data_IF_175958202663
#
_entry.id   IF_175958202663
#
_cell.length_a   1.000
_cell.length_b   1.000
_cell.length_c   1.000
_cell.angle_alpha   90.00
_cell.angle_beta   90.00
_cell.angle_gamma   90.00
#
_symmetry.space_group_name_H-M   'P 1'
#
loop_
_entity.id
_entity.type
_entity.pdbx_description
1 polymer ?
#
# COMPACT_ATOMS: atom_id res chain seq x y z
N UNK A 1 -0.05 -14.49 -8.07
CA UNK A 1 -0.22 -13.19 -8.57
C UNK A 1 -1.78 -13.11 -8.69
N UNK A 2 -2.84 -13.72 -8.75
CA UNK A 2 -4.09 -13.49 -9.42
C UNK A 2 -5.63 -13.75 -8.20
N UNK A 3 -4.97 -12.91 -7.02
CA UNK A 3 -6.35 -13.04 -5.92
C UNK A 3 -5.69 -11.33 -5.09
N UNK A 4 -4.87 -10.45 -5.39
CA UNK A 4 -4.25 -9.80 -4.44
C UNK A 4 -5.08 -8.76 -3.80
N UNK A 5 -5.85 -7.88 -4.59
CA UNK A 5 -6.64 -6.95 -4.13
C UNK A 5 -8.06 -7.67 -3.77
N UNK A 6 -8.48 -8.85 -3.86
CA UNK A 6 -9.40 -9.09 -3.20
C UNK A 6 -9.22 -9.58 -1.49
N UNK A 7 -7.89 -10.46 -1.50
CA UNK A 7 -7.13 -10.80 -0.21
C UNK A 7 -6.91 -9.60 0.54
N UNK A 8 -6.42 -8.36 0.18
CA UNK A 8 -5.83 -7.44 0.68
C UNK A 8 -6.74 -6.47 1.88
N UNK A 9 -8.07 -6.56 0.48
CA UNK A 9 -9.62 -6.00 1.03
C UNK A 9 -9.86 -7.03 2.48
N UNK A 10 -10.22 -8.14 1.95
CA UNK A 10 -10.47 -9.29 2.82
C UNK A 10 -9.34 -8.92 4.46
N UNK A 11 -8.70 -9.20 4.28
CA UNK A 11 -7.56 -8.62 5.38
C UNK A 11 -7.49 -7.15 5.91
N UNK A 12 -8.19 -6.56 5.37
CA UNK A 12 -8.31 -4.64 6.15
C UNK A 12 -9.75 -5.19 7.14
N UNK A 13 -10.45 -6.02 6.81
CA UNK A 13 -11.37 -6.47 7.86
C UNK A 13 -11.10 -7.56 8.63
N UNK A 14 -10.15 -6.96 9.31
CA UNK A 14 -9.27 -8.00 11.04
C UNK A 14 -10.06 -7.78 11.76
N UNK A 15 -10.34 -8.72 13.24
CA UNK A 15 -11.12 -9.25 14.18
C UNK A 15 -11.43 -7.76 14.50
N UNK A 16 -10.87 -6.67 14.76
CA UNK A 16 -11.23 -5.85 15.56
C UNK A 16 -12.55 -5.14 14.44
N UNK A 17 -12.22 -5.04 13.27
CA UNK A 17 -13.54 -4.37 12.57
C UNK A 17 -14.26 -5.70 12.41
N UNK A 18 -14.33 -6.85 12.32
CA UNK A 18 -15.51 -7.58 12.34
C UNK A 18 -16.47 -7.44 13.49
N UNK A 19 -15.55 -7.42 14.86
CA UNK A 19 -16.41 -7.21 15.80
C UNK A 19 -16.84 -6.29 16.32
N UNK A 20 -16.41 -5.29 15.59
CA UNK A 20 -17.52 -3.64 15.83
C UNK A 20 -18.17 -3.42 14.68
N UNK A 21 -18.15 -4.26 13.60
CA UNK A 21 -19.58 -4.69 12.50
C UNK A 21 -20.47 -5.46 13.01
N UNK A 22 -19.73 -6.19 13.83
CA UNK A 22 -20.89 -7.53 14.80
C UNK A 22 -21.83 -6.67 15.67
N UNK A 23 -21.29 -5.92 16.44
CA UNK A 23 -21.78 -5.25 17.94
C UNK A 23 -22.66 -4.33 16.91
N UNK A 24 -22.03 -3.46 16.12
CA UNK A 24 -22.94 -2.32 15.42
C UNK A 24 -23.95 -2.74 14.65
N UNK A 25 -23.96 -3.52 14.26
CA UNK A 25 -25.41 -4.30 13.45
C UNK A 25 -26.22 -5.33 14.12
N UNK A 26 -25.42 -5.35 15.05
CA UNK A 26 -27.10 -6.60 15.68
C UNK A 26 -26.38 -7.68 15.41
N UNK A 27 -25.40 -8.48 14.27
CA UNK A 27 -24.98 -9.15 13.81
C UNK A 27 -24.02 -10.47 14.67
N UNK A 28 -24.08 -11.67 14.75
CA UNK A 28 -22.64 -12.47 15.10
C UNK A 28 -21.72 -12.17 14.31
N UNK A 29 -20.06 -12.37 15.04
CA UNK A 29 -19.24 -11.85 13.96
C UNK A 29 -18.75 -12.82 13.05
N UNK A 30 -19.09 -14.21 13.03
CA UNK A 30 -19.27 -15.29 11.96
C UNK A 30 -20.27 -15.03 10.89
N UNK A 31 -20.99 -14.33 11.04
CA UNK A 31 -22.15 -13.57 9.82
C UNK A 31 -21.52 -12.19 9.39
N UNK A 32 -21.08 -11.59 10.14
CA UNK A 32 -20.21 -10.38 9.77
C UNK A 32 -19.03 -10.79 8.97
N UNK A 33 -18.36 -11.92 9.53
CA UNK A 33 -16.96 -12.29 8.42
C UNK A 33 -17.51 -12.67 7.40
N UNK A 34 -18.46 -13.79 7.11
CA UNK A 34 -19.32 -14.18 5.99
C UNK A 34 -19.73 -13.09 4.85
N UNK A 35 -20.50 -12.10 5.73
CA UNK A 35 -21.40 -11.35 4.87
C UNK A 35 -20.01 -10.22 4.18
N UNK A 36 -19.25 -10.18 4.42
CA UNK A 36 -17.40 -8.95 4.36
C UNK A 36 -16.90 -9.76 3.47
N UNK A 37 -17.00 -10.94 3.11
CA UNK A 37 -16.21 -11.99 2.48
C UNK A 37 -16.84 -11.72 1.15
N UNK A 38 -18.68 -11.69 1.12
CA UNK A 38 -19.08 -12.08 0.38
C UNK A 38 -19.68 -10.63 -0.58
N UNK A 39 -19.66 -9.23 0.14
CA UNK A 39 -19.82 -7.99 -0.05
C UNK A 39 -18.36 -7.44 -0.71
N UNK A 40 -17.49 -7.91 -0.78
CA UNK A 40 -15.71 -7.62 -1.32
C UNK A 40 -16.30 -8.08 -2.97
N UNK A 41 -16.41 -9.26 -3.38
CA UNK A 41 -16.37 -9.49 -4.40
C UNK A 41 -17.50 -8.69 -5.08
N UNK A 42 -18.54 -8.58 -4.83
CA UNK A 42 -19.93 -7.80 -4.99
C UNK A 42 -19.86 -6.26 -5.39
N UNK A 43 -19.45 -5.55 -4.59
CA UNK A 43 -18.86 -4.73 -4.68
C UNK A 43 -17.80 -4.34 -5.78
N UNK A 44 -16.92 -5.26 -5.81
CA UNK A 44 -15.84 -4.58 -6.97
C UNK A 44 -16.65 -5.10 -8.27
N UNK A 45 -17.07 -5.82 -8.52
CA UNK A 45 -17.93 -6.31 -9.79
C UNK A 45 -18.66 -5.37 -10.19
N UNK A 46 -19.66 -4.69 -9.05
CA UNK A 46 -20.71 -3.60 -9.55
C UNK A 46 -19.94 -2.47 -10.12
N UNK A 47 -18.72 -1.67 -9.84
CA UNK A 47 -17.48 -1.42 -10.42
C UNK A 47 -17.13 -1.42 -11.54
N UNK A 48 -17.17 -2.39 -12.58
CA UNK A 48 -16.85 -3.04 -13.40
C UNK A 48 -18.21 -2.55 -14.56
N UNK A 49 -19.58 -2.33 -13.92
CA UNK A 49 -21.04 -1.80 -14.37
C UNK A 49 -20.59 -0.52 -15.24
N UNK A 50 -21.03 -0.35 -16.65
CA UNK A 50 -20.97 0.81 -16.95
C UNK A 50 -22.02 2.07 -17.15
N UNK A 51 -23.02 1.53 -15.87
CA UNK A 51 -23.73 2.51 -15.54
C UNK A 51 -23.84 3.15 -14.19
N UNK A 52 -22.61 2.07 -13.59
CA UNK A 52 -22.31 2.64 -12.44
C UNK A 52 -20.67 3.73 -12.46
N UNK A 53 -19.86 2.89 -13.54
CA UNK A 53 -18.84 3.74 -14.17
C UNK A 53 -18.81 3.98 -15.36
N UNK A 54 -18.75 5.34 -15.86
CA UNK A 54 -18.61 5.73 -17.03
C UNK A 54 -17.26 5.87 -18.05
N UNK A 55 -17.24 5.83 -18.89
CA UNK A 55 -15.50 5.87 -19.71
C UNK A 55 -14.17 5.51 -18.69
N UNK A 56 -14.65 4.15 -17.79
CA UNK A 56 -13.34 4.29 -16.80
C UNK A 56 -12.48 5.73 -15.61
N UNK A 57 -13.60 6.72 -16.24
CA UNK A 57 -13.29 7.91 -15.41
C UNK A 57 -13.68 7.54 -13.89
N UNK A 58 -13.07 8.26 -12.74
CA UNK A 58 -13.69 8.07 -11.51
C UNK A 58 -14.86 9.25 -11.16
N UNK A 59 -16.43 8.34 -11.14
CA UNK A 59 -17.35 9.25 -10.54
C UNK A 59 -17.58 10.11 -9.11
N UNK A 60 -17.90 11.14 -9.66
CA UNK A 60 -18.17 12.32 -8.52
C UNK A 60 -18.46 11.74 -6.75
N UNK A 61 -19.31 10.43 -6.85
CA UNK A 61 -19.61 9.88 -5.63
C UNK A 61 -18.55 9.28 -5.45
N UNK A 62 -17.68 8.46 -6.32
CA UNK A 62 -16.51 7.69 -5.64
C UNK A 62 -15.63 8.85 -4.90
N UNK A 63 -15.13 10.43 -5.47
CA UNK A 63 -14.24 10.92 -4.86
C UNK A 63 -14.79 11.75 -3.84
N UNK A 64 -15.96 11.87 -3.32
CA UNK A 64 -16.60 12.08 -2.15
C UNK A 64 -16.37 11.39 -1.11
N UNK A 65 -16.68 9.94 -1.27
CA UNK A 65 -16.24 9.07 -0.15
C UNK A 65 -14.37 8.56 -0.13
N UNK A 66 -13.92 8.65 -1.13
CA UNK A 66 -12.43 8.88 -1.15
C UNK A 66 -11.51 9.77 -0.29
N UNK A 67 -12.58 11.12 -0.49
CA UNK A 67 -12.13 12.51 0.00
C UNK A 67 -12.51 11.83 1.71
N UNK A 68 -13.89 11.51 2.03
CA UNK A 68 -14.39 11.18 3.20
C UNK A 68 -13.24 10.60 3.89
N UNK A 69 -12.72 8.92 3.25
CA UNK A 69 -12.25 8.58 4.09
C UNK A 69 -10.21 8.67 3.92
N UNK A 70 -10.18 10.32 3.16
CA UNK A 70 -8.62 11.09 3.44
C UNK A 70 -8.71 11.37 4.34
N UNK A 71 -9.72 11.74 4.89
CA UNK A 71 -9.38 12.95 6.39
C UNK A 71 -9.01 11.99 7.37
N UNK A 72 -8.65 11.12 7.52
CA UNK A 72 -8.22 10.32 8.58
C UNK A 72 -6.64 9.66 7.84
N UNK A 73 -5.97 10.17 9.45
CA UNK A 73 -4.68 10.38 9.05
C UNK A 73 -4.03 9.07 8.35
N UNK A 74 -4.29 8.05 8.97
CA UNK A 74 -3.06 6.87 9.00
C UNK A 74 -4.15 5.18 8.39
N UNK A 75 -5.56 5.48 8.58
CA UNK A 75 -6.46 4.27 8.50
C UNK A 75 -7.42 4.64 8.23
N UNK A 76 -8.47 3.48 7.90
CA UNK A 76 -10.01 3.73 7.58
C UNK A 76 -10.32 3.44 9.27
N UNK A 77 -10.48 4.54 9.82
CA UNK A 77 -11.19 4.54 11.33
C UNK A 77 -12.57 3.79 11.47
N UNK A 78 -12.52 2.70 12.21
CA UNK A 78 -14.02 2.04 12.57
C UNK A 78 -14.96 3.23 13.12
N UNK A 79 -14.46 3.87 14.34
CA UNK A 79 -14.76 5.25 14.48
C UNK A 79 -15.71 6.10 13.63
N UNK A 80 -15.18 6.02 12.43
CA UNK A 80 -15.84 6.90 11.07
C UNK A 80 -17.30 6.14 11.09
N UNK A 81 -17.47 4.59 11.50
CA UNK A 81 -18.67 4.84 11.56
C UNK A 81 -19.98 5.22 12.33
N UNK A 82 -19.52 6.27 13.38
CA UNK A 82 -20.24 6.66 14.70
C UNK A 82 -20.06 7.89 13.99
N UNK A 83 -19.92 9.05 12.44
CA UNK A 83 -19.63 9.91 12.54
C UNK A 83 -21.67 10.18 11.56
N UNK A 84 -21.85 11.13 12.32
CA UNK A 84 -23.44 11.62 11.33
C UNK A 84 -23.50 11.92 10.21
N UNK A 85 -22.46 12.15 9.49
CA UNK A 85 -21.62 12.54 7.92
C UNK A 85 -21.38 11.31 6.92
N UNK A 86 -21.38 9.90 7.97
CA UNK A 86 -21.20 9.09 7.31
C UNK A 86 -22.84 8.60 6.87
N UNK A 87 -24.08 8.75 7.39
CA UNK A 87 -25.56 7.79 6.82
C UNK A 87 -25.48 8.61 5.56
N UNK A 88 -25.46 10.23 5.74
CA UNK A 88 -25.92 10.91 4.69
C UNK A 88 -24.65 10.93 3.53
N UNK A 89 -23.44 10.40 3.43
CA UNK A 89 -22.86 9.94 2.56
C UNK A 89 -23.51 8.74 2.00
N UNK A 90 -23.62 7.73 2.71
CA UNK A 90 -24.18 6.05 2.40
C UNK A 90 -25.33 6.26 1.79
N UNK A 91 -26.20 6.73 1.67
CA UNK A 91 -27.50 5.93 1.09
C UNK A 91 -27.64 6.40 -0.73
N UNK A 92 -27.09 7.55 -0.91
CA UNK A 92 -26.32 7.68 -2.41
C UNK A 92 -25.25 6.86 -2.78
N UNK A 93 -24.64 6.34 -2.11
CA UNK A 93 -23.34 5.17 -2.21
C UNK A 93 -23.90 3.81 -2.71
N UNK A 94 -24.48 3.15 -2.29
CA UNK A 94 -25.36 2.12 -2.19
C UNK A 94 -26.20 1.93 -3.62
N UNK A 95 -27.25 3.30 -3.36
CA UNK A 95 -28.02 3.64 -5.04
C UNK A 95 -27.30 3.53 -5.85
N UNK A 96 -25.84 4.52 -5.98
CA UNK A 96 -24.87 4.50 -7.40
C UNK A 96 -24.59 2.73 -7.55
N UNK A 97 -24.04 2.63 -6.25
CA UNK A 97 -23.20 0.97 -6.68
C UNK A 97 -24.21 -0.19 -7.05
N UNK A 98 -25.64 -0.48 -6.63
CA UNK A 98 -26.25 -1.59 -7.22
C UNK A 98 -27.46 -0.88 -7.52
N UNK A 99 -27.87 0.36 -7.73
CA UNK A 99 -29.32 0.72 -8.66
C UNK A 99 -30.50 -0.03 -8.19
N UNK A 100 -31.10 -0.82 -8.55
CA UNK A 100 -32.35 -1.56 -9.31
C UNK A 100 -31.94 -2.82 -8.32
N UNK A 101 -30.42 -3.39 -7.92
CA UNK A 101 -30.10 -4.55 -7.83
C UNK A 101 -29.81 -4.43 -6.30
N UNK A 102 -30.30 -3.21 -5.66
CA UNK A 102 -29.47 -2.95 -4.38
C UNK A 102 -30.36 -4.85 -3.31
N UNK A 103 -31.92 -4.49 -3.50
CA UNK A 103 -32.54 -5.44 -3.02
C UNK A 103 -32.15 -7.05 -2.91
N UNK A 104 -31.51 -6.90 -4.14
CA UNK A 104 -31.17 -8.63 -4.84
C UNK A 104 -29.73 -8.98 -3.52
N UNK A 105 -28.85 -7.87 -3.90
CA UNK A 105 -27.86 -7.70 -3.27
C UNK A 105 -27.99 -7.61 -1.24
N UNK A 106 -28.89 -6.89 -1.17
CA UNK A 106 -29.23 -7.18 0.54
C UNK A 106 -29.65 -8.61 0.85
N UNK A 107 -30.94 -9.42 -0.11
CA UNK A 107 -31.22 -10.38 0.23
C UNK A 107 -30.14 -11.49 -0.21
N UNK A 108 -29.27 -11.31 -0.78
CA UNK A 108 -28.09 -12.51 -1.18
C UNK A 108 -27.38 -12.70 -0.31
N UNK A 109 -26.84 -11.68 0.36
CA UNK A 109 -26.02 -11.16 1.56
C UNK A 109 -26.57 -11.60 3.03
N UNK A 110 -27.79 -11.08 3.26
CA UNK A 110 -28.28 -11.82 4.06
C UNK A 110 -28.26 -13.28 3.98
N UNK A 111 -28.73 -14.13 3.30
CA UNK A 111 -28.79 -15.69 3.11
C UNK A 111 -27.16 -16.23 3.49
N UNK A 112 -26.14 -15.36 3.01
CA UNK A 112 -24.81 -15.63 3.66
C UNK A 112 -24.10 -15.57 5.17
N UNK A 113 -25.34 -14.59 5.15
CA UNK A 113 -24.90 -14.50 6.95
C UNK A 113 -25.77 -14.96 7.72
N UNK A 114 -26.70 -15.51 7.24
CA UNK A 114 -28.03 -16.74 8.23
C UNK A 114 -28.81 -16.18 8.98
N UNK A 115 -29.04 -14.66 8.32
CA UNK A 115 -29.61 -13.86 9.19
C UNK A 115 -31.34 -13.06 8.76
N UNK A 116 -31.60 -12.69 10.00
CA UNK A 116 -32.89 -11.68 9.66
C UNK A 116 -32.46 -10.50 8.32
N UNK A 117 -33.80 -9.94 7.54
CA UNK A 117 -33.82 -9.10 7.01
C UNK A 117 -33.56 -7.57 7.28
N UNK A 118 -33.43 -7.18 8.60
CA UNK A 118 -33.31 -5.68 8.71
C UNK A 118 -32.16 -5.44 9.33
N UNK A 119 -31.54 -6.64 9.98
CA UNK A 119 -30.09 -6.64 10.69
C UNK A 119 -29.21 -6.36 9.08
N UNK A 120 -29.75 -7.27 8.26
CA UNK A 120 -28.43 -7.53 7.09
C UNK A 120 -28.68 -6.27 6.23
N UNK A 121 -29.71 -5.25 6.48
CA UNK A 121 -29.91 -3.90 5.39
C UNK A 121 -28.65 -2.91 6.54
N UNK A 122 -28.74 -2.94 7.93
CA UNK A 122 -27.96 -1.83 8.92
C UNK A 122 -26.35 -2.91 8.48
N UNK A 123 -26.10 -4.09 8.23
CA UNK A 123 -24.67 -4.02 7.90
C UNK A 123 -24.50 -4.36 6.69
N UNK A 124 -25.09 -4.22 5.63
CA UNK A 124 -24.80 -4.31 4.17
C UNK A 124 -24.23 -2.24 4.18
N UNK A 125 -25.30 -1.18 4.92
CA UNK A 125 -24.91 -0.43 4.88
C UNK A 125 -23.97 0.21 5.59
N UNK A 126 -23.09 -0.26 6.55
CA UNK A 126 -22.17 -0.27 6.98
C UNK A 126 -20.76 -1.17 6.41
N UNK A 127 -21.19 -1.53 5.82
CA UNK A 127 -19.96 -2.11 5.09
C UNK A 127 -19.71 -1.54 3.79
N UNK A 128 -20.37 -1.79 2.99
CA UNK A 128 -19.92 -0.97 1.52
C UNK A 128 -19.36 -0.24 1.70
N UNK A 129 -19.65 1.07 2.45
CA UNK A 129 -18.96 2.13 2.47
C UNK A 129 -17.27 2.08 2.87
N UNK A 130 -17.17 1.35 4.07
CA UNK A 130 -16.04 0.53 4.26
C UNK A 130 -14.95 -0.30 3.47
N UNK A 131 -15.64 -1.16 2.49
CA UNK A 131 -15.10 -1.50 1.39
C UNK A 131 -14.75 -0.54 0.70
N UNK A 132 -15.13 0.37 0.02
CA UNK A 132 -15.16 1.58 -1.06
C UNK A 132 -14.09 2.37 -0.25
N UNK A 133 -14.08 2.74 0.93
CA UNK A 133 -12.86 3.28 1.58
C UNK A 133 -11.15 2.75 2.09
N UNK A 134 -11.62 1.55 1.96
CA UNK A 134 -10.00 0.58 2.25
C UNK A 134 -9.63 0.40 1.17
N UNK A 135 -10.26 0.34 -0.03
CA UNK A 135 -10.61 0.33 -1.50
C UNK A 135 -9.73 1.67 -1.96
N UNK A 136 -10.20 2.65 -1.42
CA UNK A 136 -9.90 4.43 -1.91
C UNK A 136 -8.54 4.56 -1.43
N UNK A 137 -8.34 4.14 -0.08
CA UNK A 137 -6.96 4.33 0.48
C UNK A 137 -5.82 3.14 0.02
N UNK A 138 -6.42 1.61 -0.13
CA UNK A 138 -5.44 1.31 -0.97
C UNK A 138 -4.75 1.46 -2.37
N UNK A 139 -5.81 2.24 -2.84
CA UNK A 139 -5.30 2.68 -4.73
C UNK A 139 -4.48 3.88 -4.50
N UNK A 140 -4.88 4.81 -3.45
CA UNK A 140 -3.77 6.09 -3.25
C UNK A 140 -2.48 5.76 -2.65
N UNK A 141 -1.95 4.63 -1.67
CA UNK A 141 -1.10 4.24 -1.31
C UNK A 141 0.09 3.21 -2.18
N UNK A 142 -1.03 2.52 -3.02
CA UNK A 142 -0.30 1.57 -4.49
C UNK A 142 -0.25 2.99 -5.33
N UNK A 143 0.02 4.02 -5.54
CA UNK A 143 -0.67 5.50 -6.42
C UNK A 143 -1.55 5.03 -7.52
N UNK A 144 -2.42 3.98 -7.57
CA UNK A 144 -3.37 3.60 -8.73
C UNK A 144 -4.45 4.66 -8.89
N UNK A 145 -4.49 4.95 -10.03
CA UNK A 145 -5.69 5.42 -11.24
C UNK A 145 -6.90 4.86 -10.66
N UNK A 146 -7.92 5.31 -10.25
CA UNK A 146 -9.74 5.08 -10.92
C UNK A 146 -9.80 3.77 -11.92
N UNK A 147 -8.95 4.81 -13.17
CA UNK A 147 -8.77 3.48 -14.75
C UNK A 147 -8.32 2.56 -14.42
N UNK A 148 -7.28 2.67 -13.94
CA UNK A 148 -6.11 1.53 -13.66
C UNK A 148 -6.52 0.17 -12.82
N UNK A 149 -7.29 0.59 -12.23
CA UNK A 149 -8.36 -0.20 -10.74
C UNK A 149 -9.64 -0.76 -11.79
N UNK A 150 -10.32 -0.29 -12.74
CA UNK A 150 -11.16 -0.97 -13.50
C UNK A 150 -10.70 -1.98 -14.68
N UNK A 151 -9.31 -1.19 -15.28
CA UNK A 151 -8.34 -2.22 -16.26
C UNK A 151 -8.18 -3.70 -15.38
N UNK A 152 -7.48 -3.60 -14.20
CA UNK A 152 -7.33 -4.63 -13.49
C UNK A 152 -8.48 -5.73 -12.85
N UNK A 153 -9.67 -4.91 -12.76
CA UNK A 153 -10.58 -5.44 -12.45
C UNK A 153 -11.28 -6.28 -13.34
N UNK A 154 -10.95 -5.37 -14.61
CA UNK A 154 -11.26 -6.11 -15.68
C UNK A 154 -10.55 -7.66 -16.08
N UNK A 155 -9.29 -7.37 -16.36
CA UNK A 155 -8.29 -8.42 -16.70
C UNK A 155 -8.61 -9.88 -15.35
N UNK A 156 -8.62 -9.55 -14.37
CA UNK A 156 -9.64 -10.33 -13.37
C UNK A 156 -10.61 -11.01 -12.93
N UNK A 157 -11.85 -10.40 -14.51
CA UNK A 157 -13.09 -10.56 -14.51
C UNK A 157 -13.48 -11.67 -13.86
N UNK A 158 -13.05 -13.06 -14.54
CA UNK A 158 -13.42 -14.61 -14.41
C UNK A 158 -13.00 -15.07 -12.88
N UNK A 159 -12.70 -14.27 -12.38
CA UNK A 159 -11.84 -14.80 -11.07
C UNK A 159 -12.84 -13.97 -10.20
N UNK A 160 -12.91 -12.64 -10.16
CA UNK A 160 -13.91 -11.81 -9.49
C UNK A 160 -15.76 -12.42 -9.67
N UNK A 161 -15.83 -12.85 -10.63
CA UNK A 161 -16.87 -13.66 -11.02
C UNK A 161 -17.56 -15.13 -10.19
N UNK A 162 -16.10 -15.69 -10.29
CA UNK A 162 -16.45 -17.13 -9.47
C UNK A 162 -16.49 -16.85 -8.13
N UNK A 163 -15.98 -15.41 -7.29
CA UNK A 163 -15.90 -15.14 -5.94
C UNK A 163 -17.56 -14.38 -5.46
N UNK A 164 -18.48 -14.05 -6.36
CA UNK A 164 -19.80 -13.73 -6.27
C UNK A 164 -20.61 -14.88 -5.25
N UNK A 165 -21.15 -14.15 -4.41
CA UNK A 165 -21.97 -15.47 -3.44
C UNK A 165 -23.31 -16.23 -4.49
N UNK A 166 -24.00 -16.72 -3.59
CA UNK A 166 -24.76 -17.40 -4.39
C UNK A 166 -26.12 -16.01 -4.63
N UNK A 167 -27.25 -16.40 -5.54
CA UNK A 167 -28.05 -15.18 -5.79
C UNK A 167 -27.41 -13.68 -6.15
N UNK A 168 -26.04 -13.62 -6.81
CA UNK A 168 -25.80 -12.62 -7.16
C UNK A 168 -25.39 -13.06 -8.39
N UNK A 169 -25.64 -12.91 -9.71
CA UNK A 169 -25.16 -12.87 -10.85
C UNK A 169 -24.35 -11.97 -11.57
N UNK A 170 -23.69 -11.99 -12.59
CA UNK A 170 -22.79 -11.38 -13.75
C UNK A 170 -23.59 -10.15 -14.32
N UNK A 171 -24.86 -10.44 -14.73
CA UNK A 171 -26.11 -10.09 -15.80
C UNK A 171 -26.49 -8.74 -14.83
N UNK A 172 -26.26 -9.00 -13.41
CA UNK A 172 -27.01 -7.74 -12.79
C UNK A 172 -26.24 -6.64 -12.93
N UNK A 173 -24.71 -6.49 -13.26
CA UNK A 173 -23.78 -5.60 -13.10
C UNK A 173 -23.40 -5.45 -14.50
N UNK A 174 -24.38 -5.75 -15.47
CA UNK A 174 -23.85 -5.56 -17.45
C UNK A 174 -22.77 -6.64 -17.39
N UNK A 175 -22.33 -7.09 -16.67
CA UNK A 175 -20.96 -7.83 -17.22
C UNK A 175 -20.90 -9.48 -18.06
N UNK A 176 -22.17 -9.31 -18.56
CA UNK A 176 -22.46 -10.83 -19.38
C UNK A 176 -21.19 -10.43 -20.75
N UNK A 177 -20.50 -12.05 -20.42
CA UNK A 177 -19.79 -12.48 -21.80
C UNK A 177 -20.70 -12.85 -22.91
N UNK A 178 -20.57 -11.99 -23.92
CA UNK A 178 -21.25 -11.90 -25.30
C UNK A 178 -21.11 -13.70 -25.82
N UNK A 179 -22.52 -13.59 -25.84
CA UNK A 179 -23.50 -13.95 -27.13
C UNK A 179 -24.91 -13.12 -27.24
N UNK A 180 -25.45 -12.76 -27.83
CA UNK A 180 -26.78 -12.30 -27.79
C UNK A 180 -27.70 -13.51 -28.18
N UNK A 181 -28.16 -13.64 -27.45
CA UNK A 181 -29.83 -14.52 -26.53
C UNK A 181 -30.20 -13.17 -27.10
N UNK A 182 -31.12 -13.26 -28.27
CA UNK A 182 -32.44 -13.21 -28.85
C UNK A 182 -33.42 -13.84 -27.89
N UNK A 183 -34.23 -14.30 -27.08
CA UNK A 183 -35.19 -14.81 -26.61
C UNK A 183 -36.36 -13.88 -26.80
N UNK A 184 -37.34 -14.17 -27.00
CA UNK A 184 -38.79 -14.01 -27.12
C UNK A 184 -39.16 -13.07 -25.91
N UNK A 185 -39.59 -12.30 -25.96
CA UNK A 185 -41.56 -11.81 -25.92
C UNK A 185 -42.42 -12.66 -25.14
N UNK A 186 -42.35 -12.20 -23.64
CA UNK A 186 -43.27 -12.58 -23.08
C UNK A 186 -44.34 -11.24 -22.94
N UNK A 187 -45.26 -10.54 -23.82
CA UNK A 187 -45.97 -9.62 -23.41
C UNK A 187 -47.17 -9.91 -22.48
N UNK A 188 -47.00 -8.88 -21.68
CA UNK A 188 -48.55 -8.55 -20.52
C UNK A 188 -48.62 -7.43 -21.14
N UNK A 189 -49.40 -6.97 -21.94
CA UNK A 189 -50.01 -5.61 -22.25
C UNK A 189 -50.58 -4.74 -20.79
N UNK A 190 -49.94 -3.95 -20.29
CA UNK A 190 -50.98 -2.54 -19.36
C UNK A 190 -50.36 -1.80 -20.36
N UNK A 191 -51.42 -0.94 -21.45
CA UNK A 191 -51.55 0.70 -21.80
C UNK A 191 -51.70 1.44 -20.68
N UNK A 192 -51.50 2.17 -20.80
CA UNK A 192 -51.75 3.70 -20.94
C UNK A 192 -50.64 5.14 -21.52
N UNK A 193 -51.68 5.23 -21.82
CA UNK A 193 -50.43 6.78 -22.74
C UNK A 193 -51.16 7.98 -21.41
N UNK A 194 -49.69 9.00 -21.48
CA UNK A 194 -49.98 10.33 -21.91
C UNK A 194 -48.69 10.85 -22.79
N UNK A 195 -49.51 11.99 -23.64
CA UNK A 195 -49.02 12.81 -24.75
C UNK A 195 -48.31 13.96 -24.35
N UNK A 196 -47.60 14.22 -25.22
CA UNK A 196 -46.74 15.83 -25.23
C UNK A 196 -45.98 15.82 -24.53
N UNK A 197 -44.44 16.55 -24.53
CA UNK A 197 -44.45 17.36 -26.14
C UNK A 197 -42.69 17.48 -26.05
N UNK A 198 -42.00 18.09 -26.96
CA UNK A 198 -40.56 18.15 -27.40
C UNK A 198 -40.14 19.45 -27.22
N UNK A 199 -39.09 19.35 -26.42
CA UNK A 199 -38.63 20.64 -26.06
C UNK A 199 -37.07 20.97 -26.81
N UNK A 200 -37.38 22.30 -27.80
CA UNK A 200 -36.44 23.10 -28.64
C UNK A 200 -34.96 22.73 -28.03
N UNK A 201 -34.09 22.47 -28.72
CA UNK A 201 -32.61 23.10 -28.25
C UNK A 201 -32.07 24.66 -28.76
N UNK A 202 -31.68 24.92 -27.65
CA UNK A 202 -30.65 26.50 -28.19
C UNK A 202 -29.48 25.55 -28.46
N UNK A 203 -28.62 26.50 -29.74
CA UNK A 203 -27.67 26.52 -30.16
C UNK A 203 -26.73 26.98 -29.27
N UNK A 204 -25.71 26.56 -28.66
CA UNK A 204 -24.34 27.22 -27.83
C UNK A 204 -23.25 26.94 -28.19
N UNK A 205 -23.38 26.38 -29.64
CA UNK A 205 -22.33 26.94 -30.43
C UNK A 205 -21.72 27.35 -30.93
N UNK A 206 -22.11 29.06 -30.81
CA UNK A 206 -21.82 29.86 -31.06
C UNK A 206 -20.86 30.82 -29.53
N UNK A 207 -20.78 30.23 -28.54
CA UNK A 207 -20.36 30.77 -27.19
C UNK A 207 -18.87 30.48 -27.65
N UNK A 208 -18.82 28.57 -27.69
CA UNK A 208 -17.53 27.98 -27.98
C UNK A 208 -16.23 29.08 -29.33
N UNK A 209 -17.28 29.46 -30.20
CA UNK A 209 -16.52 30.18 -31.25
C UNK A 209 -15.67 31.51 -30.92
N UNK A 210 -16.38 32.56 -29.83
CA UNK A 210 -15.99 33.40 -29.54
C UNK A 210 -15.04 33.32 -27.91
N UNK A 211 -15.12 31.89 -27.37
CA UNK A 211 -14.08 32.02 -26.55
C UNK A 211 -12.64 31.54 -27.31
N UNK A 212 -13.01 30.46 -28.41
CA UNK A 212 -11.48 30.19 -29.43
C UNK A 212 -11.17 31.73 -30.01
N UNK A 213 -11.55 33.06 -30.34
CA UNK A 213 -11.14 33.81 -30.93
C UNK A 213 -11.11 34.83 -29.87
N UNK A 214 -11.41 34.75 -28.78
CA UNK A 214 -10.34 35.83 -27.59
C UNK A 214 -9.55 35.11 -27.04
N UNK A 215 -9.06 33.70 -26.98
CA UNK A 215 -8.12 32.83 -26.89
C UNK A 215 -7.05 33.04 -28.11
N UNK A 216 -7.36 33.59 -29.12
CA UNK A 216 -6.36 33.54 -30.74
C UNK A 216 -5.54 35.13 -30.39
N UNK A 217 -6.99 35.76 -30.33
CA UNK A 217 -6.46 37.34 -29.67
C UNK A 217 -5.46 37.62 -28.48
N UNK A 218 -5.48 36.64 -27.47
CA UNK A 218 -4.71 36.89 -26.33
C UNK A 218 -3.34 35.80 -27.12
N UNK A 219 -2.98 35.24 -27.58
CA UNK A 219 -1.99 34.34 -28.05
C UNK A 219 -1.37 35.32 -28.79
N UNK A 220 -1.67 36.35 -30.16
CA UNK A 220 -1.46 37.12 -30.86
C UNK A 220 -0.62 38.41 -30.04
N UNK A 221 -1.48 38.88 -28.96
CA UNK A 221 -1.27 40.05 -28.19
C UNK A 221 0.22 39.64 -27.03
N UNK A 222 0.20 38.23 -27.10
CA UNK A 222 1.74 37.65 -25.96
C UNK A 222 2.86 37.61 -26.96
N UNK A 223 3.15 37.98 -28.14
CA UNK A 223 4.53 37.93 -28.43
C UNK A 223 4.39 39.68 -29.05
N UNK A 224 5.24 40.46 -28.64
CA UNK A 224 5.11 41.49 -29.14
C UNK A 224 6.53 41.98 -27.77
N UNK A 225 7.51 42.33 -28.33
CA UNK A 225 8.97 42.71 -27.71
C UNK A 225 9.88 42.13 -26.68
N UNK A 226 10.96 41.71 -26.51
CA UNK A 226 12.12 42.25 -26.40
C UNK A 226 12.72 43.05 -25.65
N UNK A 227 13.91 42.31 -24.82
CA UNK A 227 15.56 42.84 -24.88
C UNK A 227 16.37 42.42 -23.81
N UNK A 228 17.68 42.01 -24.33
CA UNK A 228 18.83 41.30 -24.23
C UNK A 228 19.31 42.15 -22.72
N UNK A 229 19.82 41.54 -21.90
CA UNK A 229 21.14 42.14 -21.06
C UNK A 229 22.04 40.93 -20.95
N UNK A 230 23.24 41.16 -21.51
CA UNK A 230 24.68 40.83 -21.34
C UNK A 230 24.86 40.91 -19.90
N UNK A 231 25.38 39.97 -19.54
CA UNK A 231 26.84 40.09 -17.84
C UNK A 231 27.75 38.88 -17.98
N UNK A 232 28.81 39.54 -18.14
CA UNK A 232 30.42 39.13 -18.47
C UNK A 232 30.36 37.47 -17.53
N UNK A 233 31.04 36.80 -18.28
CA UNK A 233 32.38 35.61 -17.59
C UNK A 233 33.60 35.99 -18.44
N UNK A 234 34.46 36.23 -16.71
CA UNK A 234 35.89 36.27 -17.25
C UNK A 234 36.06 34.93 -17.15
N UNK A 235 37.56 34.74 -18.05
CA UNK A 235 37.74 33.23 -18.45
C UNK A 235 39.07 33.55 -17.27
N UNK A 236 39.55 32.46 -16.44
CA UNK A 236 40.49 32.14 -16.20
C UNK A 236 40.75 30.49 -16.33
N UNK A 237 40.86 30.16 -17.32
CA UNK A 237 41.93 28.40 -17.41
C UNK A 237 42.80 28.27 -16.55
N UNK A 238 42.56 26.73 -15.63
CA UNK A 238 43.41 26.01 -15.46
C UNK A 238 43.16 24.71 -15.79
N UNK A 239 44.18 23.76 -16.49
CA UNK A 239 43.99 22.55 -16.74
C UNK A 239 44.24 21.62 -16.03
N UNK A 240 43.90 20.31 -15.79
CA UNK A 240 43.99 18.83 -15.31
C UNK A 240 43.08 18.30 -15.89
N UNK A 241 43.72 17.96 -16.61
CA UNK A 241 43.70 16.43 -17.33
C UNK A 241 43.41 15.37 -16.53
N UNK A 242 42.75 14.52 -16.05
CA UNK A 242 42.64 12.75 -15.59
C UNK A 242 41.74 12.12 -16.15
N UNK A 243 42.29 10.82 -16.62
CA UNK A 243 42.21 10.01 -17.04
C UNK A 243 40.97 9.07 -16.77
N UNK A 244 39.64 8.73 -17.55
CA UNK A 244 38.75 7.65 -16.95
C UNK A 244 39.82 6.12 -16.24
N UNK A 245 39.45 6.13 -14.80
CA UNK A 245 40.43 5.24 -14.45
C UNK A 245 38.39 4.61 -14.07
N UNK A 246 38.87 3.21 -15.08
CA UNK A 246 38.08 1.97 -14.80
C UNK A 246 39.27 1.35 -13.65
N UNK A 247 38.28 1.38 -12.92
CA UNK A 247 38.64 0.44 -11.33
C UNK A 247 38.01 -1.03 -11.62
N UNK A 248 38.80 -2.16 -11.67
CA UNK A 248 38.39 -3.81 -11.85
C UNK A 248 37.31 -4.08 -10.69
N UNK A 249 36.71 -5.08 -10.94
CA UNK A 249 36.01 -6.31 -9.91
C UNK A 249 36.86 -6.76 -8.94
N UNK A 250 36.94 -7.13 -8.31
CA UNK A 250 37.35 -7.99 -7.23
C UNK A 250 37.82 -8.04 -5.68
N UNK A 251 37.36 -7.81 -4.76
CA UNK A 251 36.61 -8.88 -3.96
C UNK A 251 36.02 -8.59 -2.73
N UNK A 252 35.02 -8.76 -2.59
CA UNK A 252 33.85 -8.77 -0.95
C UNK A 252 33.03 -9.46 -1.20
N UNK A 253 32.69 -10.44 -1.34
CA UNK A 253 31.43 -11.36 -1.86
C UNK A 253 30.76 -11.42 -0.81
N UNK A 254 29.90 -10.39 -1.23
CA UNK A 254 28.16 -10.28 -0.85
C UNK A 254 27.51 -11.18 -1.64
N UNK A 255 27.53 -12.42 -1.05
CA UNK A 255 26.40 -13.28 -1.68
C UNK A 255 25.03 -11.85 -2.05
N UNK A 256 24.63 -12.49 -2.93
CA UNK A 256 23.36 -11.41 -3.46
C UNK A 256 21.94 -11.79 -3.22
N UNK A 257 22.04 -12.03 -1.73
CA UNK A 257 20.49 -12.36 -0.75
C UNK A 257 19.69 -11.81 -1.77
N UNK A 258 19.26 -13.03 -2.30
CA UNK A 258 17.55 -13.09 -2.48
C UNK A 258 16.49 -12.55 -2.31
N UNK A 259 15.90 -11.56 -1.98
CA UNK A 259 14.61 -11.13 -1.62
C UNK A 259 13.39 -10.70 -2.82
N UNK A 260 12.59 -10.70 -1.96
CA UNK A 260 10.98 -9.84 -2.50
C UNK A 260 10.82 -9.13 -2.11
N UNK A 261 10.08 -7.73 -2.61
CA UNK A 261 9.02 -7.30 -1.56
C UNK A 261 7.51 -7.71 -1.10
N UNK A 262 7.56 -7.81 0.40
CA UNK A 262 6.20 -7.76 0.75
C UNK A 262 5.18 -6.99 0.43
N UNK A 263 3.82 -7.74 0.77
CA UNK A 263 2.09 -6.80 0.67
C UNK A 263 2.48 -5.28 1.20
N UNK A 264 3.11 -5.35 2.26
CA UNK A 264 4.02 -3.87 3.39
C UNK A 264 4.85 -3.16 2.59
N UNK A 265 5.58 -3.67 1.53
CA UNK A 265 6.31 -2.55 0.60
C UNK A 265 7.54 -2.63 1.74
N UNK A 266 7.69 -3.92 2.35
CA UNK A 266 9.20 -4.38 2.91
C UNK A 266 9.82 -5.30 1.91
N UNK A 267 10.98 -5.09 1.84
CA UNK A 267 12.04 -5.54 1.67
C UNK A 267 12.18 -7.42 2.71
N UNK A 268 11.99 -8.29 1.88
CA UNK A 268 11.73 -9.75 2.57
C UNK A 268 13.06 -10.52 2.11
N UNK A 269 13.82 -10.95 3.00
CA UNK A 269 15.57 -11.40 2.86
C UNK A 269 14.65 -13.12 2.64
N UNK A 270 15.50 -13.60 1.29
CA UNK A 270 15.45 -15.53 1.29
C UNK A 270 16.22 -15.37 2.44
N UNK A 271 16.56 -16.72 3.42
CA UNK A 271 16.65 -16.69 4.90
C UNK A 271 17.74 -18.39 4.12
N UNK A 272 17.28 -19.00 3.03
CA UNK A 272 17.79 -20.48 3.05
C UNK A 272 17.10 -21.17 4.26
N UNK A 273 17.54 -22.30 4.40
CA UNK A 273 17.20 -23.23 5.19
C UNK A 273 17.37 -23.05 6.55
N UNK A 274 16.12 -23.12 7.22
CA UNK A 274 16.86 -22.98 9.08
C UNK A 274 17.51 -24.07 9.52
N UNK A 275 18.87 -23.33 10.24
CA UNK A 275 19.74 -24.09 10.90
C UNK A 275 19.84 -23.88 12.49
N UNK A 276 20.14 -24.85 13.20
CA UNK A 276 20.68 -24.40 14.66
C UNK A 276 22.01 -24.14 14.33
N UNK A 277 21.86 -22.64 14.72
CA UNK A 277 23.16 -22.05 15.35
C UNK A 277 23.60 -22.36 16.78
N UNK A 278 24.52 -22.79 16.95
CA UNK A 278 25.39 -22.90 18.38
C UNK A 278 26.56 -21.75 18.46
N UNK A 279 25.51 -20.98 19.50
CA UNK A 279 26.48 -20.00 20.42
C UNK A 279 27.78 -20.66 21.39
N UNK A 280 28.69 -19.62 21.59
CA UNK A 280 29.70 -19.99 22.60
C UNK A 280 29.24 -20.41 24.16
N UNK A 281 27.97 -20.18 24.21
CA UNK A 281 27.72 -20.33 25.51
C UNK A 281 26.85 -21.28 25.65
N UNK A 282 26.71 -22.36 24.78
CA UNK A 282 26.11 -23.28 24.36
C UNK A 282 24.81 -23.41 23.93
N UNK A 283 23.95 -21.87 23.87
CA UNK A 283 22.85 -21.33 23.85
C UNK A 283 22.36 -22.00 22.17
N UNK A 284 21.38 -22.65 21.57
CA UNK A 284 21.12 -22.98 20.22
C UNK A 284 20.22 -22.06 19.62
N UNK A 285 20.25 -21.01 18.33
CA UNK A 285 19.39 -20.32 17.89
C UNK A 285 18.76 -21.05 16.42
N UNK A 286 17.62 -20.93 16.59
CA UNK A 286 16.64 -21.51 15.10
C UNK A 286 16.86 -20.19 13.91
N UNK A 287 17.49 -20.10 13.26
CA UNK A 287 17.98 -18.85 12.31
C UNK A 287 18.32 -19.53 11.35
N UNK A 288 17.94 -18.49 9.69
CA UNK A 288 18.16 -18.98 8.16
C UNK A 288 19.81 -19.33 7.90
N UNK A 289 20.41 -19.94 7.13
CA UNK A 289 21.32 -20.54 6.77
C UNK A 289 21.88 -18.86 6.16
N UNK A 290 21.22 -18.10 5.43
CA UNK A 290 21.60 -16.86 4.49
C UNK A 290 21.50 -15.49 5.98
N UNK A 291 20.79 -16.01 7.48
CA UNK A 291 20.63 -14.84 7.94
C UNK A 291 21.42 -14.01 8.30
N UNK A 292 21.49 -12.82 9.05
CA UNK A 292 22.09 -11.81 10.06
C UNK A 292 23.84 -12.39 10.91
N UNK A 293 22.40 -12.80 11.75
CA UNK A 293 22.46 -14.00 12.72
C UNK A 293 24.22 -15.33 12.00
N UNK A 294 23.59 -15.90 11.48
CA UNK A 294 24.83 -16.69 11.34
C UNK A 294 26.06 -16.01 10.44
N UNK A 295 25.79 -14.83 9.53
CA UNK A 295 26.55 -14.07 9.03
C UNK A 295 27.62 -13.47 10.20
N UNK A 296 26.74 -12.78 11.09
CA UNK A 296 27.37 -12.15 12.44
C UNK A 296 28.36 -13.42 13.20
N UNK A 297 28.10 -13.92 13.52
CA UNK A 297 28.51 -15.49 14.59
C UNK A 297 29.95 -15.66 13.84
N UNK A 298 29.67 -16.22 12.48
CA UNK A 298 30.75 -16.32 11.65
C UNK A 298 31.83 -15.59 11.01
N UNK A 299 31.26 -14.04 11.23
CA UNK A 299 32.71 -12.74 11.34
C UNK A 299 33.31 -12.71 12.54
N UNK A 300 32.47 -12.90 13.43
CA UNK A 300 33.12 -12.53 15.01
C UNK A 300 34.06 -13.74 15.22
N UNK A 301 33.62 -15.09 15.43
CA UNK A 301 34.25 -16.12 14.83
C UNK A 301 36.04 -16.44 14.05
N UNK A 302 35.79 -16.10 13.09
CA UNK A 302 36.65 -15.87 12.23
C UNK A 302 38.15 -14.65 12.59
N UNK A 303 38.82 -15.19 11.88
CA UNK A 303 40.23 -14.25 12.00
C UNK A 303 40.41 -12.84 11.61
N UNK A 304 39.00 -12.55 10.49
CA UNK A 304 38.69 -11.00 10.08
C UNK A 304 38.89 -9.81 10.90
N UNK A 305 39.65 -8.98 10.42
CA UNK A 305 39.85 -8.14 11.09
C UNK A 305 38.62 -6.89 11.08
N UNK A 306 38.49 -5.94 12.56
CA UNK A 306 37.39 -4.94 12.61
C UNK A 306 37.90 -3.87 11.46
N UNK A 307 36.75 -3.48 10.57
CA UNK A 307 36.69 -2.42 9.94
C UNK A 307 35.49 -1.75 9.71
N UNK A 308 35.47 -0.44 8.82
CA UNK A 308 34.48 0.67 8.81
C UNK A 308 33.52 0.00 7.97
N UNK A 309 33.94 -0.60 7.04
CA UNK A 309 32.98 -0.91 5.61
C UNK A 309 32.08 -2.62 5.70
N UNK A 310 32.56 -3.35 6.82
CA UNK A 310 31.69 -4.65 6.53
C UNK A 310 30.73 -4.52 7.69
N UNK A 311 28.96 -3.90 6.77
CA UNK A 311 28.21 -3.90 7.42
C UNK A 311 27.58 -5.15 6.96
N UNK A 312 26.14 -5.45 8.11
CA UNK A 312 25.10 -6.20 7.89
C UNK A 312 23.69 -5.55 7.86
N UNK A 313 23.16 -5.90 6.90
CA UNK A 313 21.60 -5.40 6.95
C UNK A 313 20.61 -6.38 7.92
N UNK A 314 20.10 -5.92 8.80
CA UNK A 314 19.00 -6.71 9.70
C UNK A 314 17.64 -6.73 8.81
N UNK A 315 17.81 -7.55 8.20
CA UNK A 315 17.02 -8.98 7.67
C UNK A 315 15.48 -8.83 8.27
N UNK A 316 15.09 -8.73 8.75
CA UNK A 316 13.82 -9.05 9.87
C UNK A 316 13.00 -8.23 10.82
N UNK A 317 14.13 -6.33 10.46
CA UNK A 317 14.13 -5.38 11.45
C UNK A 317 12.53 -4.56 10.40
N UNK A 318 11.21 -4.08 11.02
CA UNK A 318 10.93 -3.41 10.22
C UNK A 318 9.89 -2.87 11.45
N UNK A 319 9.89 -0.93 10.91
CA UNK A 319 8.85 -0.42 11.53
C UNK A 319 7.18 0.15 11.27
N UNK A 320 6.55 0.65 11.81
CA UNK A 320 5.62 1.12 11.62
C UNK A 320 5.93 2.58 10.10
N UNK A 321 4.94 2.49 9.86
CA UNK A 321 5.13 3.75 8.40
C UNK A 321 5.42 4.48 9.06
N UNK A 322 6.07 5.52 8.69
CA UNK A 322 6.28 6.80 9.10
C UNK A 322 7.14 7.15 10.48
N UNK A 323 6.96 5.82 11.31
CA UNK A 323 7.22 5.94 12.88
C UNK A 323 8.90 5.45 13.04
N UNK A 324 9.12 5.34 14.34
CA UNK A 324 10.16 4.77 14.65
C UNK A 324 10.00 3.15 16.05
N UNK A 325 8.51 3.09 15.82
CA UNK A 325 8.26 1.80 16.84
C UNK A 325 8.04 0.55 15.49
N UNK A 326 8.99 -0.22 16.49
CA UNK A 326 9.80 -1.32 15.98
C UNK A 326 8.07 -2.20 15.77
N UNK A 327 7.92 -3.07 14.70
CA UNK A 327 6.88 -4.15 14.36
C UNK A 327 7.13 -5.06 15.80
N UNK A 328 6.04 -6.03 15.75
CA UNK A 328 6.60 -7.28 16.66
C UNK A 328 6.89 -8.04 15.97
N UNK A 329 7.35 -8.25 14.66
CA UNK A 329 7.85 -9.32 14.29
C UNK A 329 9.26 -8.89 13.89
N UNK A 330 9.46 -7.74 14.69
CA UNK A 330 11.63 -7.40 14.56
C UNK A 330 11.81 -7.96 16.05
N UNK A 331 10.91 -8.54 17.23
CA UNK A 331 11.40 -8.91 18.12
C UNK A 331 12.53 -9.98 18.34
N UNK A 332 12.02 -11.01 17.16
CA UNK A 332 12.93 -12.35 17.54
C UNK A 332 14.15 -12.07 16.89
N UNK A 333 14.47 -11.23 16.00
CA UNK A 333 15.68 -11.08 15.46
C UNK A 333 16.71 -10.05 16.51
N UNK A 334 16.10 -8.75 17.02
CA UNK A 334 16.82 -8.22 17.82
C UNK A 334 17.01 -9.08 19.45
N UNK A 335 16.25 -10.01 19.61
CA UNK A 335 16.22 -10.95 20.80
C UNK A 335 17.61 -11.90 20.55
N UNK A 336 17.58 -12.42 19.11
CA UNK A 336 18.80 -12.91 18.81
C UNK A 336 20.09 -12.62 18.60
N UNK A 337 20.20 -11.41 18.41
CA UNK A 337 21.31 -10.24 18.49
C UNK A 337 22.08 -10.23 19.95
N UNK A 338 20.70 -9.57 20.49
CA UNK A 338 21.15 -9.55 22.10
C UNK A 338 22.02 -11.01 23.07
N UNK A 339 21.18 -11.86 22.34
CA UNK A 339 21.65 -13.43 22.51
C UNK A 339 23.27 -13.63 22.65
N UNK A 340 23.58 -12.78 21.12
CA UNK A 340 25.12 -13.25 20.48
C UNK A 340 25.79 -12.29 21.21
N UNK A 341 25.63 -11.51 21.38
CA UNK A 341 26.10 -10.02 22.18
C UNK A 341 26.49 -10.64 23.51
N UNK A 342 25.44 -11.28 24.36
CA UNK A 342 25.66 -11.44 25.40
C UNK A 342 26.96 -12.86 25.62
N UNK A 343 26.57 -13.84 24.68
CA UNK A 343 27.47 -15.12 24.35
C UNK A 343 29.26 -14.87 23.97
N UNK A 344 29.43 -13.20 23.26
CA UNK A 344 30.46 -13.07 22.85
C UNK A 344 30.28 -11.74 23.37
N UNK A 345 31.09 -11.42 24.62
CA UNK A 345 30.98 -10.13 25.62
C UNK A 345 32.38 -9.29 25.75
N UNK A 346 33.03 -10.14 24.28
CA UNK A 346 34.27 -8.72 23.73
C UNK A 346 33.90 -7.70 22.68
N UNK A 347 32.44 -8.08 22.13
CA UNK A 347 32.13 -7.68 21.23
C UNK A 347 30.98 -6.30 21.26
N UNK A 348 31.77 -4.97 20.51
CA UNK A 348 30.59 -3.46 20.79
C UNK A 348 29.99 -3.61 19.06
N UNK A 349 28.77 -3.12 18.89
CA UNK A 349 28.25 -2.84 17.67
C UNK A 349 28.14 -1.53 17.57
N UNK A 350 27.75 -1.54 16.07
CA UNK A 350 27.50 0.34 16.00
C UNK A 350 25.94 0.01 14.94
N UNK A 351 24.81 0.13 15.56
CA UNK A 351 23.41 0.50 14.34
C UNK A 351 23.75 1.87 13.36
N UNK A 352 23.43 1.50 12.56
CA UNK A 352 23.41 2.84 11.81
C UNK A 352 22.06 2.56 10.82
N UNK A 353 21.42 3.43 10.63
CA UNK A 353 20.40 3.83 10.40
C UNK A 353 19.58 4.42 8.60
N UNK A 354 18.94 4.15 7.79
CA UNK A 354 19.13 4.52 6.51
C UNK A 354 17.19 4.57 6.01
N UNK A 355 17.46 5.57 5.16
CA UNK A 355 16.21 5.80 4.82
C UNK A 355 16.17 5.81 2.64
N UNK A 356 15.21 6.00 2.30
CA UNK A 356 15.17 5.75 1.20
C UNK A 356 15.28 7.08 0.79
N UNK A 357 15.35 8.16 -0.79
CA UNK A 357 15.42 9.61 -0.86
C UNK A 357 14.06 9.92 -0.91
N UNK A 358 12.93 9.61 -0.47
CA UNK A 358 11.47 9.90 -0.45
C UNK A 358 11.64 11.04 0.69
N UNK A 359 11.20 12.73 0.57
CA UNK A 359 10.65 13.13 1.07
C UNK A 359 12.03 14.02 1.64
N UNK A 360 12.51 15.20 2.59
CA UNK A 360 13.38 16.19 2.77
C UNK A 360 14.55 15.56 3.83
N UNK A 361 15.82 15.67 3.37
CA UNK A 361 16.93 15.00 3.44
C UNK A 361 17.04 15.43 5.29
N UNK A 362 16.98 16.62 6.17
CA UNK A 362 16.36 16.67 7.41
C UNK A 362 15.70 15.68 7.66
N UNK A 363 14.31 15.35 7.72
CA UNK A 363 13.71 14.80 8.08
C UNK A 363 13.94 13.39 7.81
N UNK A 364 14.60 12.70 7.04
CA UNK A 364 15.20 11.46 6.55
C UNK A 364 16.44 11.37 7.59
N UNK A 365 17.01 12.07 8.18
CA UNK A 365 18.14 12.18 8.65
C UNK A 365 17.75 11.91 9.95
N UNK A 366 16.75 12.69 10.68
CA UNK A 366 16.14 12.29 12.28
C UNK A 366 15.68 11.40 11.95
N UNK A 367 14.71 10.69 11.19
CA UNK A 367 13.96 9.16 11.40
C UNK A 367 14.91 8.26 11.17
N UNK A 368 16.26 8.43 10.26
CA UNK A 368 17.23 7.18 10.66
C UNK A 368 17.62 7.35 11.74
N UNK A 369 17.69 8.55 12.64
CA UNK A 369 18.68 8.65 13.66
C UNK A 369 17.41 7.78 14.73
N UNK A 370 16.40 8.31 14.78
CA UNK A 370 15.63 7.65 15.80
C UNK A 370 15.22 6.00 15.52
N UNK A 371 15.12 5.84 14.39
CA UNK A 371 15.23 4.11 14.29
C UNK A 371 16.03 3.35 14.75
N UNK A 372 17.46 4.18 14.74
CA UNK A 372 18.68 3.59 15.12
C UNK A 372 18.74 3.06 16.53
N UNK A 373 18.31 4.45 16.86
CA UNK A 373 18.37 4.62 18.33
C UNK A 373 16.86 3.57 19.34
N UNK A 374 16.21 3.74 18.29
CA UNK A 374 15.21 2.63 18.73
C UNK A 374 15.34 0.83 18.74
N UNK A 375 16.31 0.90 17.95
CA UNK A 375 17.03 -1.06 17.65
C UNK A 375 17.68 -0.54 19.03
N UNK A 376 18.63 0.30 19.27
CA UNK A 376 19.07 0.29 20.25
C UNK A 376 19.05 -0.08 21.40
N UNK A 377 18.36 0.89 21.55
CA UNK A 377 16.95 0.97 22.70
C UNK A 377 16.81 -0.41 23.23
N UNK A 378 16.15 -1.29 22.30
CA UNK A 378 15.41 -2.79 22.43
C UNK A 378 16.44 -3.42 22.75
N UNK A 379 17.88 -2.94 22.22
CA UNK A 379 18.64 -4.19 22.47
C UNK A 379 19.15 -4.21 23.95
N UNK A 380 19.34 -2.68 24.51
CA UNK A 380 19.52 -2.68 26.16
C UNK A 380 18.48 -3.48 26.91
N UNK A 381 17.03 -3.02 26.68
CA UNK A 381 15.94 -3.48 27.27
C UNK A 381 16.30 -4.93 27.56
N UNK A 382 16.59 -5.73 26.35
CA UNK A 382 17.29 -7.14 26.06
C UNK A 382 18.47 -7.33 27.16
N UNK A 383 18.74 -6.51 28.03
CA UNK A 383 19.70 -6.30 28.65
C UNK A 383 21.38 -6.90 28.09
N UNK A 384 21.76 -6.04 26.90
CA UNK A 384 22.64 -5.32 26.56
C UNK A 384 23.29 -4.18 27.66
N UNK A 385 24.53 -4.42 27.58
CA UNK A 385 25.51 -2.68 28.46
C UNK A 385 25.15 -1.72 27.07
N UNK A 386 24.51 -0.66 27.68
CA UNK A 386 24.35 0.53 26.93
C UNK A 386 25.92 0.44 26.17
N UNK A 387 26.75 0.93 26.84
CA UNK A 387 28.27 0.77 26.56
C UNK A 387 29.05 0.47 25.22
N UNK A 388 27.99 -0.98 24.52
CA UNK A 388 28.45 -1.64 23.69
C UNK A 388 27.91 -1.59 22.25
N UNK A 389 26.94 -1.00 22.52
CA UNK A 389 26.25 -0.68 21.29
C UNK A 389 26.36 0.88 20.89
N UNK A 390 26.60 1.31 20.11
CA UNK A 390 26.18 2.43 19.33
C UNK A 390 25.21 2.81 18.18
N UNK A 391 24.27 4.21 18.18
CA UNK A 391 23.26 4.17 17.35
C UNK A 391 23.74 5.53 16.41
N UNK A 392 23.80 5.31 15.08
CA UNK A 392 23.85 6.55 13.79
C UNK A 392 22.98 6.71 12.76
N UNK A 393 22.46 7.29 12.82
CA UNK A 393 21.15 8.04 11.64
C UNK A 393 21.88 8.51 10.32
N UNK A 394 22.00 7.74 9.02
CA UNK A 394 22.89 8.73 7.94
C UNK A 394 21.88 8.71 6.33
N UNK A 395 20.43 9.06 7.15
CA UNK A 395 19.39 9.10 6.61
C UNK A 395 19.21 8.46 5.14
N UNK A 396 19.23 9.66 3.89
CA UNK A 396 18.88 8.57 2.67
C UNK A 396 21.15 8.72 1.82
N UNK A 397 21.77 8.58 2.86
CA UNK A 397 22.86 8.35 2.42
C UNK A 397 23.29 6.91 2.20
N UNK A 398 24.64 6.18 0.99
CA UNK A 398 24.88 5.34 1.10
C UNK A 398 23.64 3.84 0.84
N UNK A 399 22.77 4.35 -0.47
CA UNK A 399 22.09 3.79 -1.21
C UNK A 399 22.53 2.42 -1.69
N UNK A 400 21.29 1.00 -0.97
CA UNK A 400 22.31 0.08 -1.93
C UNK A 400 21.43 -0.71 -2.80
N UNK A 401 20.41 0.05 -3.02
CA UNK A 401 19.60 0.02 -4.33
C UNK A 401 18.96 1.09 -5.03
N UNK A 402 18.73 0.90 -5.73
CA UNK A 402 17.99 2.13 -6.80
C UNK A 402 16.66 2.63 -6.10
N UNK A 403 17.00 4.01 -5.63
CA UNK A 403 15.72 4.66 -5.11
C UNK A 403 14.71 5.11 -6.37
N UNK A 404 14.83 5.05 -7.62
CA UNK A 404 13.71 5.06 -8.44
C UNK A 404 12.99 3.68 -8.64
N UNK A 405 13.01 2.62 -8.22
CA UNK A 405 12.12 1.15 -8.20
C UNK A 405 11.78 1.20 -6.26
N UNK A 406 9.92 0.66 -5.90
CA UNK A 406 9.76 0.86 -4.66
C UNK A 406 10.75 -0.33 -4.03
N UNK A 407 11.46 -1.76 -4.70
CA UNK A 407 12.02 -2.71 -4.31
C UNK A 407 13.32 -1.87 -3.83
N UNK A 408 13.91 -1.24 -4.52
CA UNK A 408 15.47 -0.38 -4.31
C UNK A 408 15.19 0.37 -3.05
N UNK A 409 13.77 1.39 -2.84
CA UNK A 409 13.79 1.99 -1.80
C UNK A 409 13.52 1.38 -0.88
N UNK A 410 12.74 0.11 -0.80
CA UNK A 410 12.12 -0.74 -0.02
C UNK A 410 14.02 -1.66 0.91
N UNK A 411 14.63 -1.90 -0.17
CA UNK A 411 16.02 -2.29 -0.02
C UNK A 411 17.26 -0.73 0.99
N UNK A 412 16.84 0.35 0.55
CA UNK A 412 17.25 1.47 1.67
C UNK A 412 16.77 1.14 3.07
N UNK A 413 15.73 1.34 3.22
CA UNK A 413 15.11 1.47 4.06
C UNK A 413 15.35 0.48 5.26
N UNK A 414 16.80 0.22 5.69
CA UNK A 414 17.25 -0.60 6.87
C UNK A 414 17.90 -0.13 7.62
N UNK A 415 18.28 -0.95 8.80
CA UNK A 415 18.78 -0.79 9.57
C UNK A 415 20.22 -1.55 9.26
N UNK A 416 21.70 -1.27 9.39
CA UNK A 416 22.56 -2.32 9.50
C UNK A 416 23.10 -2.31 10.35
N UNK A 417 24.07 -3.07 10.69
CA UNK A 417 24.74 -3.21 12.20
C UNK A 417 26.27 -3.51 11.53
N UNK A 418 27.11 -3.49 12.19
CA UNK A 418 29.13 -3.44 12.09
C UNK A 418 29.04 -3.77 13.49
N UNK A 419 30.17 -4.98 13.60
CA UNK A 419 31.23 -4.92 15.07
C UNK A 419 32.03 -3.54 15.11
N UNK A 420 32.15 -3.04 16.21
CA UNK A 420 33.34 -2.13 15.87
C UNK A 420 34.43 -2.74 17.08
N UNK A 421 34.14 -3.86 18.00
CA UNK A 421 35.08 -4.13 18.25
C UNK A 421 35.03 -6.05 18.60
N UNK A 422 36.01 -6.11 18.68
CA UNK A 422 35.86 -8.02 18.82
C UNK A 422 37.11 -8.87 20.10
#
# INVERSE_FOLDING_TARGET
>A
MKQELMNVLKNAFNDNVLNTLATKTGVNKGAAKSGVEALIPTVLSSLLDKNVVKDNNEPTWWKGIADFFRSDKDDVSISLLENPLFEKTNASLISNLFGSNESIVKNAIGKVMGGATDKTNGFVNATVPLVIGYLSNWLRRNKWSFGKLISNLTENKSSLLGALPAGISPSMFGLTSGTPHYQSKTTTDTTQSTTTEPKKKSPIWWIILLVLLALLLWWLLAKGCKRNATEDSVIIQDTVEVEEVTIPEEEGVVTEIKGSLNEAGEWVYDLGEEINLKLKDGKELLVGENSVENRLVRFIESDAQVDKTTWFSLDRLFFETGKNTLKPESQKQLQNIADIMKAYPTINLKLGGYTDNTGSEETNNKLSQERAEAAMQELINLGVDAARVEAEGYGPQHPIASNDTPEGRAQNRRIDVRVTQK
#
